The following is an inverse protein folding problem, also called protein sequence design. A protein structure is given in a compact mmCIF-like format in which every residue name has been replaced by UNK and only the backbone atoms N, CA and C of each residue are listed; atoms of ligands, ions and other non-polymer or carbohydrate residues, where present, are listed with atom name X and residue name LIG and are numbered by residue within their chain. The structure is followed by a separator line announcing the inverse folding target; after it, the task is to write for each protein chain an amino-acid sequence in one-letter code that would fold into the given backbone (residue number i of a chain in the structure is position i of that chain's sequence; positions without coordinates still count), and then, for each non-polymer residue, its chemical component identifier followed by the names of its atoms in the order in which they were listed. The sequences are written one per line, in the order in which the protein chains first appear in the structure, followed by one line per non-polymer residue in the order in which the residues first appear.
data_IF_565010875394
#
_entry.id   IF_565010875394
#
_cell.length_a   1.000
_cell.length_b   1.000
_cell.length_c   1.000
_cell.angle_alpha   90.00
_cell.angle_beta   90.00
_cell.angle_gamma   90.00
#
_symmetry.space_group_name_H-M   'P 1'
#
loop_
_entity.id
_entity.type
_entity.pdbx_description
1 polymer ?
#
# COMPACT_ATOMS: atom_id res chain seq x y z
N UNK A 1 10.32 2.06 -12.96
CA UNK A 1 9.21 3.08 -11.68
C UNK A 1 8.22 3.31 -12.63
N UNK A 2 7.11 2.80 -11.68
CA UNK A 2 5.89 3.39 -12.85
C UNK A 2 4.86 4.16 -11.77
N UNK A 3 4.37 4.94 -11.98
CA UNK A 3 3.10 5.77 -11.18
C UNK A 3 2.06 4.74 -11.41
N UNK A 4 1.16 4.66 -10.50
CA UNK A 4 -0.27 4.13 -10.40
C UNK A 4 -1.33 4.56 -9.80
N UNK A 5 -2.52 5.00 -10.03
CA UNK A 5 -3.89 5.10 -9.67
C UNK A 5 -4.61 3.90 -9.38
N UNK A 6 -5.36 3.46 -8.32
CA UNK A 6 -6.52 2.58 -8.41
C UNK A 6 -7.47 3.05 -8.25
N UNK A 7 -8.56 3.36 -9.46
CA UNK A 7 -9.06 4.25 -9.58
C UNK A 7 -10.62 3.45 -8.75
N UNK A 8 -10.89 2.05 -8.54
CA UNK A 8 -11.84 2.07 -7.60
C UNK A 8 -11.40 2.23 -6.48
N UNK A 9 -10.53 2.57 -6.38
CA UNK A 9 -10.10 2.50 -4.38
C UNK A 9 -10.55 4.18 -3.73
N UNK A 10 -10.05 5.03 -4.90
CA UNK A 10 -10.19 6.21 -4.76
C UNK A 10 -11.12 7.09 -3.72
N UNK A 11 -12.23 6.61 -4.03
CA UNK A 11 -13.44 6.38 -3.24
C UNK A 11 -13.58 6.81 -1.49
N UNK A 12 -12.48 5.32 -1.70
CA UNK A 12 -12.41 4.87 -0.11
C UNK A 12 -11.33 5.80 0.99
N UNK A 13 -10.39 6.03 -0.28
CA UNK A 13 -9.31 6.91 -0.02
C UNK A 13 -9.60 8.23 0.59
N UNK A 14 -10.89 9.09 -0.47
CA UNK A 14 -11.12 10.19 -0.11
C UNK A 14 -12.23 10.30 1.53
N UNK A 15 -12.53 8.95 1.66
CA UNK A 15 -13.80 9.46 2.92
C UNK A 15 -12.90 8.70 4.09
N UNK A 16 -11.49 7.86 4.19
CA UNK A 16 -11.03 7.51 5.45
C UNK A 16 -9.87 8.08 5.63
N UNK A 17 -9.04 8.32 4.74
CA UNK A 17 -7.63 8.82 4.58
C UNK A 17 -7.02 7.49 4.47
N UNK A 18 -7.11 6.08 4.13
CA UNK A 18 -6.44 4.90 4.77
C UNK A 18 -5.75 4.52 3.85
N UNK A 19 -4.68 5.03 2.98
CA UNK A 19 -3.84 5.17 2.08
C UNK A 19 -3.01 3.64 2.59
N UNK A 20 -2.73 3.31 3.96
CA UNK A 20 -2.32 2.43 4.43
C UNK A 20 -2.78 0.56 3.89
N UNK A 21 -4.36 0.52 3.87
CA UNK A 21 -5.01 -0.55 3.36
C UNK A 21 -4.33 -1.71 1.86
N UNK A 22 -4.38 0.09 0.82
CA UNK A 22 -3.65 -0.43 -0.43
C UNK A 22 -2.28 -1.15 -0.82
N UNK A 23 -1.69 0.26 0.35
CA UNK A 23 -0.28 -0.64 1.00
C UNK A 23 0.05 -2.08 1.44
N UNK A 24 -0.99 -2.44 2.07
CA UNK A 24 -0.85 -4.04 2.96
C UNK A 24 -1.33 -4.64 2.16
N UNK A 25 -2.15 -4.15 1.01
CA UNK A 25 -2.41 -4.81 -0.02
C UNK A 25 -1.66 -5.21 -1.18
N UNK A 26 -0.75 -4.60 -1.29
CA UNK A 26 0.02 -5.00 -2.06
C UNK A 26 1.60 -4.97 -1.42
N UNK A 27 1.69 -5.18 -0.58
CA UNK A 27 2.75 -5.78 -0.18
C UNK A 27 2.60 -7.44 0.15
N UNK A 28 1.43 -7.57 0.49
CA UNK A 28 0.74 -9.15 -0.02
C UNK A 28 0.75 -9.92 -0.75
N UNK A 29 -0.04 -9.22 -1.53
CA UNK A 29 -0.14 -9.80 -3.17
C UNK A 29 0.72 -9.62 -4.45
N UNK A 30 1.44 -8.51 -4.39
CA UNK A 30 2.62 -8.38 -5.18
C UNK A 30 4.24 -9.06 -4.57
N UNK A 31 4.76 -10.01 -4.43
CA UNK A 31 5.87 -10.67 -4.11
C UNK A 31 7.05 -10.04 -4.87
N UNK A 32 7.16 -9.42 -6.04
CA UNK A 32 8.16 -8.89 -7.04
C UNK A 32 8.28 -7.34 -6.78
N UNK A 33 7.64 -6.16 -5.86
CA UNK A 33 7.70 -5.28 -5.69
C UNK A 33 8.83 -5.22 -4.94
N UNK A 34 9.74 -4.02 -5.42
CA UNK A 34 10.89 -3.17 -4.71
C UNK A 34 10.98 -2.30 -3.60
N UNK A 35 9.95 -1.23 -4.22
CA UNK A 35 9.35 -0.07 -3.29
C UNK A 35 8.17 0.71 -3.53
N UNK A 36 7.75 1.22 -2.94
CA UNK A 36 6.58 1.92 -2.83
C UNK A 36 6.68 3.45 -1.92
N UNK A 37 6.44 4.32 -2.87
CA UNK A 37 6.20 5.67 -2.10
C UNK A 37 4.58 6.32 -2.83
N UNK A 38 4.03 6.68 -1.95
CA UNK A 38 2.59 7.16 -1.82
C UNK A 38 2.33 8.64 -1.90
N UNK A 39 1.29 9.20 -2.23
CA UNK A 39 1.31 10.97 -2.42
C UNK A 39 -0.09 11.37 -2.35
N UNK A 40 -0.45 12.19 -1.74
CA UNK A 40 -1.63 12.97 -1.38
C UNK A 40 -2.78 12.85 -2.26
N UNK A 41 -2.31 12.93 -3.65
CA UNK A 41 -3.38 13.30 -4.55
C UNK A 41 -3.47 11.78 -5.50
N UNK A 42 -4.95 11.41 -5.03
CA UNK A 42 -6.12 10.11 -5.71
C UNK A 42 -5.06 8.84 -5.04
N UNK A 43 -4.44 9.01 -3.64
CA UNK A 43 -3.26 7.96 -3.04
C UNK A 43 -2.49 7.11 -4.32
N UNK A 44 -1.90 8.44 -5.16
CA UNK A 44 -1.26 8.03 -5.99
C UNK A 44 0.05 7.01 -5.48
N UNK A 45 0.48 6.43 -6.25
CA UNK A 45 1.62 5.80 -5.58
C UNK A 45 2.82 5.44 -6.91
N UNK A 46 4.05 5.44 -6.53
CA UNK A 46 5.29 4.84 -7.49
C UNK A 46 5.45 3.12 -6.78
N UNK A 47 5.33 2.50 -7.64
CA UNK A 47 6.10 1.36 -7.49
C UNK A 47 7.30 0.68 -7.91
N UNK A 48 8.39 0.23 -7.60
CA UNK A 48 9.64 -0.34 -8.15
C UNK A 48 9.41 -1.76 -8.37
N UNK A 49 10.81 -2.14 -9.41
CA UNK A 49 10.64 -3.35 -9.77
C UNK A 49 12.35 -3.60 -9.30
N UNK A 50 13.48 -4.54 -8.81
CA UNK A 50 14.58 -4.43 -8.56
C UNK A 50 15.05 -6.18 -8.51
N UNK A 51 16.28 -6.85 -9.28
CA UNK A 51 16.70 -7.98 -8.92
C UNK A 51 16.92 -8.41 -7.56
N UNK A 52 17.39 -7.40 -6.98
CA UNK A 52 17.19 -7.28 -5.24
C UNK A 52 16.27 -6.23 -4.45
N UNK A 53 14.93 -6.81 -3.90
CA UNK A 53 14.08 -5.91 -3.95
C UNK A 53 14.30 -4.96 -2.42
N UNK A 54 14.80 -3.92 -2.28
CA UNK A 54 14.32 -3.61 -0.78
C UNK A 54 13.10 -3.67 0.07
N UNK A 55 12.40 -3.54 -0.47
CA UNK A 55 10.72 -4.04 0.33
C UNK A 55 10.01 -2.74 1.39
N UNK A 56 10.93 -1.96 0.77
CA UNK A 56 10.60 -0.26 1.87
C UNK A 56 8.86 -0.04 0.95
N UNK A 57 8.20 0.36 2.20
CA UNK A 57 7.43 1.07 1.91
C UNK A 57 6.83 2.71 2.41
N UNK A 58 6.67 3.41 1.76
CA UNK A 58 6.58 5.11 2.45
C UNK A 58 5.57 6.13 1.83
N UNK A 59 5.27 7.26 2.79
CA UNK A 59 4.06 7.96 2.02
C UNK A 59 4.23 9.00 2.91
N UNK A 60 4.14 9.97 1.81
CA UNK A 60 4.12 11.67 1.79
C UNK A 60 2.45 11.86 2.68
N UNK A 61 1.95 10.99 2.46
CA UNK A 61 0.29 11.20 3.09
C UNK A 61 0.34 10.99 4.77
N UNK A 62 -0.25 11.43 5.60
CA UNK A 62 0.02 11.42 6.96
C UNK A 62 -1.03 9.79 7.32
N UNK A 63 -0.28 9.32 8.41
CA UNK A 63 0.99 9.34 8.63
C UNK A 63 2.59 9.23 8.02
N UNK A 64 3.00 10.48 7.69
CA UNK A 64 4.24 10.25 7.18
C UNK A 64 5.16 9.85 7.45
N UNK A 65 6.44 9.29 6.27
CA UNK A 65 7.29 8.62 6.71
C UNK A 65 7.47 6.89 6.02
N UNK A 66 7.89 6.27 7.06
CA UNK A 66 7.88 4.65 6.94
C UNK A 66 7.36 3.78 7.53
N UNK A 67 6.56 3.44 6.62
CA UNK A 67 4.95 2.48 7.57
C UNK A 67 5.99 0.57 7.40
N UNK A 68 6.38 0.28 6.42
CA UNK A 68 7.52 -1.37 7.02
C UNK A 68 9.21 -1.07 6.15
N UNK A 69 9.45 -2.05 6.38
CA UNK A 69 10.79 -2.39 5.70
C UNK A 69 11.25 -3.59 6.37
N UNK A 70 12.10 -4.17 5.85
CA UNK A 70 12.89 -5.74 6.39
C UNK A 70 13.17 -5.25 7.22
N UNK A 71 13.22 -6.03 8.71
CA UNK A 71 13.61 -5.66 10.23
C UNK A 71 12.93 -4.77 10.89
N UNK A 72 12.13 -4.50 10.37
CA UNK A 72 10.35 -3.73 11.24
C UNK A 72 9.82 -5.15 11.38
N UNK A 73 9.09 -4.82 12.76
CA UNK A 73 8.41 -6.28 13.47
C UNK A 73 6.90 -5.94 13.00
N UNK A 74 6.87 -5.35 11.61
CA UNK A 74 5.29 -5.71 11.36
C UNK A 74 5.97 -5.62 10.12
N UNK A 75 7.17 -5.95 9.08
CA UNK A 75 7.53 -6.60 8.00
C UNK A 75 6.71 -8.06 7.51
N UNK A 76 7.06 -9.02 8.42
CA UNK A 76 6.15 -10.48 7.94
C UNK A 76 5.14 -10.41 8.43
N UNK A 77 4.52 -11.60 7.83
CA UNK A 77 3.09 -11.87 8.55
C UNK A 77 2.05 -11.91 7.51
N UNK A 78 1.05 -11.80 7.84
CA UNK A 78 -0.45 -11.84 7.09
C UNK A 78 -0.50 -10.27 8.26
N UNK A 79 -1.59 -9.22 6.51
CA UNK A 79 -1.35 -8.23 7.21
C UNK A 79 -3.26 -7.87 6.54
N UNK A 80 -4.00 -8.89 6.32
CA UNK A 80 -5.37 -9.12 5.73
C UNK A 80 -6.21 -8.21 6.88
N UNK A 81 -5.78 -7.84 8.13
CA UNK A 81 -6.71 -7.38 8.96
C UNK A 81 -7.16 -5.75 8.54
N UNK A 82 -5.62 -5.55 8.13
CA UNK A 82 -5.51 -4.15 7.48
C UNK A 82 -6.02 -3.29 6.32
N UNK A 83 -6.74 -4.19 5.58
CA UNK A 83 -7.22 -3.83 4.10
C UNK A 83 -8.43 -4.68 3.88
N UNK A 84 -9.19 -5.93 4.68
CA UNK A 84 -10.17 -6.55 4.93
C UNK A 84 -11.38 -5.39 4.77
N UNK A 85 -11.72 -4.33 5.27
CA UNK A 85 -12.70 -3.49 5.23
C UNK A 85 -12.56 -2.88 3.74
N UNK A 86 -11.51 -2.21 3.24
CA UNK A 86 -11.05 -1.93 1.79
C UNK A 86 -11.47 -2.88 1.17
N UNK A 87 -11.53 -3.97 1.02
CA UNK A 87 -11.53 -4.97 -0.08
C UNK A 87 -13.32 -5.41 0.18
N UNK A 88 -13.98 -5.49 1.29
CA UNK A 88 -14.96 -5.18 1.54
C UNK A 88 -15.98 -4.49 1.11
N UNK A 89 -15.71 -3.27 0.83
CA UNK A 89 -16.16 -2.27 0.48
C UNK A 89 -16.11 -2.20 -1.31
N UNK A 90 -15.26 -2.56 -1.08
CA UNK A 90 -14.80 -2.46 -3.25
C UNK A 90 -15.77 -3.83 -3.06
N UNK A 91 -16.50 -4.46 -3.01
CA UNK A 91 -17.11 -5.93 -3.14
C UNK A 91 -16.35 -6.71 -3.75
N UNK A 92 -14.98 -6.49 -3.15
CA UNK A 92 -13.95 -8.03 -3.34
C UNK A 92 -13.43 -8.79 -2.17
N UNK A 93 -13.91 -8.52 -0.79
CA UNK A 93 -13.83 -8.73 0.03
C UNK A 93 -15.13 -10.62 -0.23
N UNK A 94 -14.40 -11.35 0.55
CA UNK A 94 -15.54 -12.72 1.15
C UNK A 94 -16.49 -12.50 1.70
#
# INVERSE_FOLDING_TARGET
MACIVVNKYVPYFERTGNWQALAWWVHDAVPGYASMYFFPKLCAFNIGWHQKPEKSIRSYISPKGCLTKPGMSNFEGDHSAEYSEMLRELGLGL
#
